data_IF_377261656736
#
_entry.id   IF_377261656736
#
_cell.length_a   1.000
_cell.length_b   1.000
_cell.length_c   1.000
_cell.angle_alpha   90.00
_cell.angle_beta   90.00
_cell.angle_gamma   90.00
#
_symmetry.space_group_name_H-M   'P 1'
#
loop_
_entity.id
_entity.type
_entity.pdbx_description
1 polymer ?
#
# COMPACT_ATOMS: atom_id res chain seq x y z
N UNK A 1 26.79 5.25 14.20
CA UNK A 1 26.03 6.36 14.88
C UNK A 1 25.97 7.99 13.83
N UNK A 2 24.75 7.46 12.96
CA UNK A 2 24.65 8.55 12.09
C UNK A 2 23.57 9.54 11.80
N UNK A 3 22.96 10.10 12.84
CA UNK A 3 21.75 10.47 12.98
C UNK A 3 21.63 11.74 11.69
N UNK A 4 20.09 11.85 11.63
CA UNK A 4 19.78 12.54 11.13
C UNK A 4 17.66 13.16 10.73
N UNK A 5 17.66 14.29 11.03
CA UNK A 5 16.41 14.57 11.24
C UNK A 5 15.64 15.38 10.18
N UNK A 6 14.56 14.43 9.42
CA UNK A 6 14.12 14.20 8.19
C UNK A 6 12.56 15.63 8.24
N UNK A 7 11.81 15.28 7.63
CA UNK A 7 10.92 15.30 7.77
C UNK A 7 9.39 15.23 9.19
N UNK A 8 8.94 16.23 8.94
CA UNK A 8 8.05 15.82 10.58
C UNK A 8 8.93 15.51 11.52
N UNK A 9 9.62 16.18 11.74
CA UNK A 9 10.87 15.67 12.84
C UNK A 9 10.91 14.13 12.99
N UNK A 10 10.63 13.45 12.12
CA UNK A 10 11.71 12.00 11.86
C UNK A 10 13.37 11.77 12.67
N UNK A 11 13.53 11.14 12.91
CA UNK A 11 15.14 10.87 13.59
C UNK A 11 15.33 9.17 12.96
N UNK A 12 16.22 9.16 11.58
CA UNK A 12 16.62 8.47 10.91
C UNK A 12 18.38 8.03 11.77
N UNK A 13 18.66 6.87 12.29
CA UNK A 13 19.76 6.62 12.75
C UNK A 13 20.29 5.22 12.23
N UNK A 14 21.07 5.06 12.61
CA UNK A 14 21.94 3.59 12.50
C UNK A 14 22.53 2.81 13.28
N UNK A 15 22.34 1.45 13.95
CA UNK A 15 22.46 1.22 14.91
C UNK A 15 22.81 -0.36 14.60
N UNK A 16 23.37 -1.58 15.42
CA UNK A 16 23.58 -2.93 15.41
C UNK A 16 23.22 -3.18 16.35
N UNK A 17 22.79 -2.48 17.53
CA UNK A 17 22.27 -2.70 18.65
C UNK A 17 20.75 -3.56 18.71
N UNK A 18 19.93 -3.36 17.72
CA UNK A 18 18.95 -3.75 17.51
C UNK A 18 18.76 -4.88 16.55
N UNK A 19 17.78 -5.79 16.24
CA UNK A 19 17.10 -6.80 15.73
C UNK A 19 17.30 -6.10 14.13
N UNK A 20 17.86 -6.37 13.14
CA UNK A 20 17.72 -5.80 11.74
C UNK A 20 18.37 -6.54 10.81
N UNK A 21 18.56 -6.64 9.84
CA UNK A 21 19.17 -7.51 8.59
C UNK A 21 20.86 -7.53 8.45
N UNK A 22 21.24 -6.48 8.81
CA UNK A 22 22.97 -6.89 8.56
C UNK A 22 23.75 -6.43 9.91
N UNK A 23 24.62 -5.61 9.76
CA UNK A 23 25.35 -5.18 11.08
C UNK A 23 25.19 -3.92 11.68
N UNK A 24 25.43 -2.57 10.52
CA UNK A 24 24.46 -1.12 10.81
C UNK A 24 23.19 -1.31 10.17
N UNK A 25 21.88 -1.35 10.79
CA UNK A 25 20.74 -1.02 9.68
C UNK A 25 20.68 0.47 10.38
N UNK A 26 19.86 1.05 9.32
CA UNK A 26 18.91 2.58 9.44
C UNK A 26 17.59 2.10 10.07
N UNK A 27 17.64 2.83 10.93
CA UNK A 27 15.75 2.99 11.74
C UNK A 27 15.51 4.06 12.23
N UNK A 28 14.15 4.62 11.95
CA UNK A 28 13.19 5.79 12.06
C UNK A 28 13.01 5.48 13.37
N UNK A 29 12.82 6.75 14.03
CA UNK A 29 11.62 6.93 15.24
C UNK A 29 11.08 8.35 14.93
N UNK A 30 9.89 8.64 15.41
CA UNK A 30 8.63 9.31 15.64
C UNK A 30 9.30 9.95 16.55
N UNK A 31 8.79 11.34 16.71
CA UNK A 31 9.05 12.69 17.70
C UNK A 31 7.30 12.61 18.32
N UNK A 32 7.31 12.67 19.50
CA UNK A 32 5.90 12.06 19.55
C UNK A 32 6.11 12.81 21.62
N UNK A 33 5.10 13.76 21.83
CA UNK A 33 4.63 14.04 23.59
C UNK A 33 6.45 14.58 23.54
N UNK A 34 7.18 15.33 23.35
CA UNK A 34 8.36 15.54 23.58
C UNK A 34 9.53 14.86 23.83
N UNK A 35 9.39 13.68 23.19
CA UNK A 35 10.56 12.50 23.23
C UNK A 35 10.38 11.67 22.08
N UNK A 36 11.69 10.65 21.39
CA UNK A 36 11.47 10.22 20.55
C UNK A 36 11.02 8.93 20.88
N UNK A 37 9.54 8.23 19.97
CA UNK A 37 9.50 6.90 20.27
C UNK A 37 9.17 6.31 19.23
N UNK A 38 9.10 4.61 19.22
CA UNK A 38 8.99 3.97 18.12
C UNK A 38 9.71 3.86 17.56
N UNK A 39 11.16 2.64 17.23
CA UNK A 39 12.07 2.26 16.70
C UNK A 39 11.50 1.46 15.65
N UNK A 40 11.66 1.53 14.49
CA UNK A 40 11.46 0.62 13.58
C UNK A 40 12.41 0.46 12.11
N UNK A 41 12.80 -0.65 11.81
CA UNK A 41 13.84 -0.64 10.98
C UNK A 41 13.03 -0.62 9.41
N UNK A 42 14.16 0.35 9.17
CA UNK A 42 13.78 0.61 7.77
C UNK A 42 13.23 -0.65 6.86
N UNK A 43 14.07 -2.02 7.17
CA UNK A 43 14.07 -2.90 6.46
C UNK A 43 14.65 -3.00 4.53
N UNK A 44 14.80 -3.59 3.94
CA UNK A 44 15.03 -3.99 2.87
C UNK A 44 14.08 -2.61 1.65
N UNK A 45 14.28 -2.45 0.80
CA UNK A 45 15.64 -2.25 0.36
C UNK A 45 16.70 -1.28 0.95
N UNK A 46 16.07 -0.58 1.75
CA UNK A 46 17.00 0.45 2.20
C UNK A 46 18.57 -0.24 3.49
N UNK A 47 17.82 -1.43 3.81
CA UNK A 47 18.49 -2.30 4.89
C UNK A 47 18.78 -3.35 4.10
N UNK A 48 20.03 -4.04 4.54
CA UNK A 48 20.48 -5.20 3.54
C UNK A 48 21.44 -6.10 4.76
N UNK A 49 21.98 -7.15 4.16
CA UNK A 49 23.01 -8.00 5.11
C UNK A 49 24.29 -7.07 5.12
N UNK A 50 24.46 -6.00 5.09
CA UNK A 50 25.59 -5.11 5.25
C UNK A 50 25.57 -4.06 6.52
N UNK A 51 26.46 -3.35 6.00
CA UNK A 51 26.49 -1.92 7.29
C UNK A 51 25.94 -0.79 6.10
N UNK A 52 24.41 -0.75 6.63
CA UNK A 52 23.65 0.57 5.86
C UNK A 52 23.94 1.67 6.85
N UNK A 53 23.80 3.04 6.71
CA UNK A 53 24.22 4.13 7.18
C UNK A 53 24.17 5.66 6.20
N UNK A 54 24.19 6.69 7.51
CA UNK A 54 24.23 8.34 6.91
C UNK A 54 22.84 8.14 6.11
N UNK A 55 22.03 7.84 6.27
CA UNK A 55 20.60 8.20 5.54
C UNK A 55 20.33 9.47 5.89
N UNK A 56 19.94 10.28 4.67
CA UNK A 56 19.57 11.25 4.75
C UNK A 56 18.61 11.58 3.23
N UNK A 57 17.38 12.55 3.85
CA UNK A 57 16.68 12.70 2.34
C UNK A 57 16.35 14.20 2.14
N UNK A 58 15.96 13.96 0.59
CA UNK A 58 16.14 15.27 0.27
C UNK A 58 14.70 16.59 0.20
N UNK A 59 14.80 17.92 0.71
CA UNK A 59 13.76 18.45 1.34
C UNK A 59 12.98 18.10 0.68
N UNK A 60 11.66 18.21 0.81
CA UNK A 60 10.09 18.66 -0.40
C UNK A 60 10.20 17.34 -1.17
N UNK A 61 10.65 16.02 -1.12
CA UNK A 61 11.22 14.47 -1.54
C UNK A 61 10.84 13.25 -0.92
N UNK A 62 10.17 12.40 -1.94
CA UNK A 62 10.69 10.95 -1.41
C UNK A 62 11.88 10.71 -1.48
N UNK A 63 12.91 11.53 -1.93
CA UNK A 63 14.29 10.91 -2.55
C UNK A 63 15.06 10.98 -1.33
N UNK A 64 16.00 10.52 -1.51
CA UNK A 64 17.76 10.68 -0.51
C UNK A 64 18.95 9.84 -0.90
N UNK A 65 19.37 9.94 0.00
CA UNK A 65 21.29 8.73 -0.10
C UNK A 65 21.11 8.20 1.20
N UNK A 66 22.18 7.19 1.14
CA UNK A 66 22.22 5.81 2.65
C UNK A 66 23.77 5.98 2.16
N UNK A 67 24.60 5.34 2.63
CA UNK A 67 25.98 4.85 2.27
C UNK A 67 26.29 3.17 2.58
N UNK A 68 26.70 2.55 2.32
CA UNK A 68 26.47 1.48 2.55
C UNK A 68 28.21 0.71 2.14
N UNK A 69 27.88 -0.59 2.66
CA UNK A 69 29.63 -1.28 2.21
C UNK A 69 28.76 -2.65 0.91
N UNK A 70 27.92 -2.72 0.73
CA UNK A 70 27.35 -3.95 0.06
C UNK A 70 28.44 -4.22 -1.10
N UNK A 71 28.37 -5.44 -1.54
CA UNK A 71 29.11 -6.29 -2.64
C UNK A 71 29.34 -5.79 -3.95
N UNK A 72 28.04 -5.54 -4.63
CA UNK A 72 27.92 -5.06 -5.62
C UNK A 72 28.02 -4.00 -5.90
N UNK A 73 28.71 -2.97 -5.51
CA UNK A 73 29.47 -1.38 -4.77
C UNK A 73 30.55 -1.81 -5.30
N UNK A 74 31.14 -0.09 -6.09
CA UNK A 74 32.42 0.02 -6.60
C UNK A 74 33.30 0.80 -5.70
N UNK A 75 33.37 0.29 -4.35
CA UNK A 75 34.39 0.80 -3.00
C UNK A 75 34.02 -0.07 -1.70
N UNK A 76 34.45 0.16 -0.55
CA UNK A 76 34.67 -0.05 0.33
C UNK A 76 33.35 0.35 1.13
N UNK A 77 33.10 1.64 1.17
CA UNK A 77 31.80 2.30 1.08
C UNK A 77 31.21 2.84 0.55
N UNK A 78 30.32 3.16 -0.62
CA UNK A 78 29.56 3.42 -1.47
C UNK A 78 28.34 4.59 -1.01
N UNK A 79 28.10 5.18 -1.98
CA UNK A 79 26.64 5.98 -1.91
C UNK A 79 25.34 5.64 -2.83
N UNK A 80 24.46 5.18 -2.23
CA UNK A 80 23.64 4.65 -2.60
C UNK A 80 22.32 5.82 -2.79
N UNK A 81 21.45 6.37 -4.31
CA UNK A 81 20.99 6.99 -4.24
C UNK A 81 19.26 5.88 -3.97
N UNK A 82 18.25 6.37 -3.59
CA UNK A 82 16.78 5.63 -3.34
C UNK A 82 15.92 6.76 -3.52
N UNK A 83 14.35 6.12 -4.06
CA UNK A 83 13.50 7.02 -4.09
C UNK A 83 12.45 6.42 -3.55
N UNK A 84 11.61 6.21 -2.46
CA UNK A 84 10.22 5.78 -1.66
C UNK A 84 9.73 5.72 -2.74
N UNK A 85 9.04 4.37 -3.45
CA UNK A 85 8.07 4.60 -4.60
C UNK A 85 6.84 4.22 -3.22
N UNK A 86 6.85 3.57 -2.04
CA UNK A 86 5.90 3.78 -1.50
C UNK A 86 6.04 5.03 -0.55
N UNK A 87 5.34 5.85 -0.89
CA UNK A 87 4.79 7.22 0.23
C UNK A 87 3.92 6.56 0.81
N UNK A 88 4.43 6.13 2.34
CA UNK A 88 4.09 6.00 3.82
C UNK A 88 2.72 5.20 3.55
N UNK A 89 3.09 4.13 3.57
CA UNK A 89 1.61 3.34 3.69
C UNK A 89 0.70 3.72 4.53
N UNK A 90 0.83 4.84 5.08
CA UNK A 90 -0.15 5.00 6.26
C UNK A 90 -0.46 6.67 5.61
N UNK A 91 -0.93 7.32 4.58
CA UNK A 91 -1.68 8.32 4.51
C UNK A 91 -3.15 7.77 5.77
N UNK A 92 -3.33 8.46 6.38
CA UNK A 92 -4.14 8.40 7.60
C UNK A 92 -5.18 9.36 7.23
N UNK A 93 -6.35 9.35 6.48
CA UNK A 93 -6.98 9.92 5.77
C UNK A 93 -8.93 9.80 7.60
N UNK A 94 -8.98 10.59 7.13
CA UNK A 94 -10.32 11.00 8.05
C UNK A 94 -11.65 11.30 7.72
N UNK A 95 -12.59 11.01 7.99
CA UNK A 95 -13.76 12.02 7.64
C UNK A 95 -14.15 12.79 8.71
N UNK A 96 -14.33 14.23 8.01
CA UNK A 96 -15.12 15.01 8.75
C UNK A 96 -16.43 15.45 8.27
N UNK A 97 -17.81 14.71 9.32
CA UNK A 97 -19.00 15.39 9.27
C UNK A 97 -19.63 16.36 9.69
N UNK A 98 -20.41 16.72 9.27
CA UNK A 98 -21.01 17.86 10.32
C UNK A 98 -22.70 18.44 9.76
N UNK A 99 -23.20 19.13 10.88
CA UNK A 99 -24.36 19.20 10.61
C UNK A 99 -24.51 21.33 10.46
N UNK A 100 -24.61 21.88 9.75
CA UNK A 100 -25.25 23.61 10.32
C UNK A 100 -26.07 23.53 10.41
N UNK A 101 -26.95 24.09 12.21
CA UNK A 101 -28.19 24.18 12.73
C UNK A 101 -28.01 26.18 13.11
N UNK A 102 -28.88 26.49 12.87
CA UNK A 102 -30.15 27.17 13.34
C UNK A 102 -29.88 26.91 15.14
N UNK A 103 -29.61 28.00 15.77
CA UNK A 103 -29.23 27.88 17.18
C UNK A 103 -30.48 28.01 18.26
N UNK A 104 -31.40 28.70 17.36
CA UNK A 104 -33.01 29.39 17.88
C UNK A 104 -33.58 27.83 17.94
N UNK A 105 -34.17 27.44 16.80
CA UNK A 105 -34.64 25.91 16.47
C UNK A 105 -34.03 24.90 15.71
N UNK A 106 -32.74 24.88 16.43
CA UNK A 106 -31.74 22.99 16.25
C UNK A 106 -32.22 22.67 14.74
N UNK A 107 -32.83 23.37 13.83
CA UNK A 107 -33.05 22.70 12.53
C UNK A 107 -31.88 22.79 11.40
N UNK A 108 -31.42 22.07 10.83
CA UNK A 108 -30.27 21.95 9.74
C UNK A 108 -30.96 22.74 8.17
N UNK A 109 -29.79 23.25 8.05
CA UNK A 109 -29.74 24.72 7.02
C UNK A 109 -29.47 24.10 5.77
N UNK A 110 -30.17 24.33 5.04
CA UNK A 110 -29.71 23.78 3.62
C UNK A 110 -28.90 25.50 2.35
N UNK A 111 -28.51 24.59 1.48
CA UNK A 111 -27.33 25.38 0.60
C UNK A 111 -26.03 26.16 1.40
N UNK A 112 -25.93 25.79 2.69
CA UNK A 112 -24.58 26.61 3.42
C UNK A 112 -23.58 26.29 2.71
N UNK A 113 -22.61 27.28 2.18
CA UNK A 113 -21.49 26.61 1.66
C UNK A 113 -20.38 26.26 3.23
N UNK A 114 -19.48 25.52 2.88
CA UNK A 114 -18.80 24.99 3.60
C UNK A 114 -17.47 24.65 3.40
N UNK A 115 -16.46 25.66 3.65
CA UNK A 115 -15.40 25.62 3.65
C UNK A 115 -13.96 25.10 4.26
N UNK A 116 -13.32 24.26 4.27
CA UNK A 116 -12.18 23.64 4.86
C UNK A 116 -10.72 24.39 4.30
N UNK A 117 -10.27 24.78 5.58
CA UNK A 117 -8.62 25.53 5.41
C UNK A 117 -8.03 24.57 6.70
N UNK A 118 -6.59 23.78 5.99
CA UNK A 118 -5.42 23.83 7.30
C UNK A 118 -4.58 24.91 7.06
N UNK A 119 -4.22 25.56 7.91
CA UNK A 119 -3.97 26.50 8.13
C UNK A 119 -4.27 28.30 7.50
N UNK A 120 -3.88 27.83 6.21
CA UNK A 120 -3.96 28.99 5.21
C UNK A 120 -4.26 28.13 3.92
N UNK A 121 -3.95 26.84 3.85
CA UNK A 121 -4.33 26.16 2.53
C UNK A 121 -5.76 25.50 2.41
N UNK A 122 -6.66 26.10 1.14
CA UNK A 122 -7.86 25.77 1.50
C UNK A 122 -7.96 24.43 0.95
N UNK A 123 -8.93 23.16 1.22
CA UNK A 123 -8.84 21.80 1.13
C UNK A 123 -10.37 21.41 0.55
N UNK A 124 -11.04 22.19 0.66
CA UNK A 124 -12.22 21.78 -0.40
C UNK A 124 -13.50 22.85 0.21
N UNK A 125 -14.84 22.68 -0.57
CA UNK A 125 -16.15 23.62 -0.65
C UNK A 125 -17.27 22.87 -0.54
N UNK A 126 -17.94 22.47 -0.13
CA UNK A 126 -19.26 22.21 -0.19
C UNK A 126 -20.56 22.82 -0.25
N UNK A 127 -21.69 22.35 -0.34
CA UNK A 127 -23.20 22.76 -0.09
C UNK A 127 -23.63 21.84 1.09
N UNK A 128 -24.39 22.41 2.27
CA UNK A 128 -24.48 21.45 3.13
C UNK A 128 -26.42 21.07 2.38
N UNK A 129 -26.67 19.74 2.93
CA UNK A 129 -28.02 19.52 2.10
C UNK A 129 -29.06 19.81 2.94
N UNK A 130 -30.20 19.32 2.38
CA UNK A 130 -31.35 19.95 3.09
C UNK A 130 -31.67 19.48 4.73
N UNK A 131 -30.82 18.76 4.98
CA UNK A 131 -30.60 18.62 6.75
C UNK A 131 -30.12 19.21 7.42
N UNK A 132 -28.48 19.99 7.01
CA UNK A 132 -27.54 20.58 6.97
C UNK A 132 -26.51 20.22 6.97
N UNK A 133 -26.05 18.84 6.69
CA UNK A 133 -25.30 17.85 6.03
C UNK A 133 -24.18 18.37 5.73
N UNK A 134 -22.72 18.00 5.43
CA UNK A 134 -21.57 18.23 4.95
C UNK A 134 -20.86 17.25 5.59
N UNK A 135 -19.95 16.65 4.39
CA UNK A 135 -18.68 15.25 5.03
C UNK A 135 -17.72 15.73 3.49
N UNK A 136 -16.38 15.93 4.55
CA UNK A 136 -15.23 15.68 3.90
C UNK A 136 -14.17 14.80 3.85
N UNK A 137 -14.64 13.62 3.35
CA UNK A 137 -13.88 11.99 3.44
C UNK A 137 -12.94 11.88 3.32
N UNK A 138 -12.20 12.76 3.04
CA UNK A 138 -10.46 12.50 2.70
C UNK A 138 -9.43 13.67 3.38
N UNK A 139 -9.22 13.62 4.38
CA UNK A 139 -8.69 14.66 5.09
C UNK A 139 -7.65 14.14 5.71
N UNK A 140 -6.06 14.44 6.08
CA UNK A 140 -5.16 14.30 6.63
C UNK A 140 -5.37 14.23 8.42
N UNK A 141 -5.06 12.86 8.69
CA UNK A 141 -4.82 12.67 10.34
C UNK A 141 -4.11 13.83 10.92
N UNK A 142 -4.61 13.75 12.49
CA UNK A 142 -3.20 14.81 13.18
C UNK A 142 -3.14 15.89 12.28
N UNK A 143 -3.66 16.67 11.83
CA UNK A 143 -3.59 17.82 11.50
C UNK A 143 -4.84 18.97 12.13
N UNK A 144 -4.76 20.08 12.43
CA UNK A 144 -6.14 21.08 12.50
C UNK A 144 -6.69 21.69 11.62
N UNK A 145 -7.70 21.87 11.07
CA UNK A 145 -8.89 22.30 10.37
C UNK A 145 -9.85 23.32 11.04
N UNK A 146 -9.87 24.29 10.32
CA UNK A 146 -10.55 25.43 9.92
C UNK A 146 -11.75 25.29 9.03
N UNK A 147 -12.89 25.47 9.59
CA UNK A 147 -14.36 25.27 9.23
C UNK A 147 -14.95 26.41 9.47
N UNK A 148 -15.18 27.30 7.42
CA UNK A 148 -15.51 28.48 7.16
C UNK A 148 -17.01 27.84 6.94
N UNK A 149 -18.19 28.39 7.68
CA UNK A 149 -19.19 28.76 6.25
C UNK A 149 -19.98 29.56 6.41
N UNK A 150 -20.73 29.96 4.92
CA UNK A 150 -21.19 31.25 5.06
C UNK A 150 -22.72 31.44 3.84
N UNK A 151 -23.54 32.02 4.65
CA UNK A 151 -24.77 32.28 3.51
C UNK A 151 -25.49 33.42 3.92
N UNK A 152 -25.50 34.33 2.74
CA UNK A 152 -26.67 35.53 2.76
C UNK A 152 -25.81 36.78 3.80
N UNK A 153 -24.70 36.69 3.91
CA UNK A 153 -23.89 37.87 5.17
C UNK A 153 -23.99 37.92 6.43
N UNK A 154 -23.89 35.94 6.44
CA UNK A 154 -24.13 35.57 7.97
C UNK A 154 -22.86 34.06 7.23
N UNK A 155 -21.72 34.30 8.60
CA UNK A 155 -20.72 33.69 8.52
C UNK A 155 -20.20 32.54 9.45
N UNK A 156 -20.56 31.64 9.65
CA UNK A 156 -19.94 30.16 11.18
C UNK A 156 -18.72 29.90 11.25
N UNK A 157 -17.93 29.50 11.95
CA UNK A 157 -16.82 28.99 12.27
C UNK A 157 -16.70 28.03 13.44
N UNK A 158 -15.53 26.73 12.74
CA UNK A 158 -15.32 25.61 13.98
C UNK A 158 -14.29 25.56 13.50
N UNK A 159 -13.37 25.07 14.59
CA UNK A 159 -12.30 24.47 14.20
C UNK A 159 -12.28 22.86 14.84
N UNK A 160 -11.55 21.78 14.50
CA UNK A 160 -11.53 20.76 14.40
C UNK A 160 -10.11 19.91 14.46
N UNK A 161 -9.70 19.22 15.50
CA UNK A 161 -8.69 18.22 15.07
C UNK A 161 -9.06 16.76 14.83
N UNK A 162 -7.91 16.51 13.69
CA UNK A 162 -7.96 14.90 13.64
C UNK A 162 -7.24 14.31 14.28
N UNK A 163 -7.05 13.47 14.47
CA UNK A 163 -6.87 11.90 15.11
C UNK A 163 -6.27 11.08 14.88
N UNK A 164 -5.14 10.41 15.45
CA UNK A 164 -4.01 9.42 14.54
C UNK A 164 -4.62 7.90 14.24
N UNK A 165 -6.43 7.55 14.34
CA UNK A 165 -6.67 6.51 13.98
C UNK A 165 -7.49 6.52 12.98
N UNK A 166 -6.84 5.52 11.64
CA UNK A 166 -8.03 5.33 10.60
C UNK A 166 -9.30 4.82 10.98
N UNK A 167 -10.23 5.41 10.37
CA UNK A 167 -11.89 5.11 10.59
C UNK A 167 -12.79 6.17 11.58
N UNK A 168 -12.00 7.54 11.89
CA UNK A 168 -12.92 7.99 13.00
C UNK A 168 -13.67 9.11 12.06
N UNK A 169 -15.13 9.03 12.51
CA UNK A 169 -16.16 10.44 12.29
C UNK A 169 -16.11 11.30 13.16
N UNK A 170 -15.45 12.36 13.08
CA UNK A 170 -15.78 13.22 13.76
C UNK A 170 -17.03 14.06 13.14
N UNK A 171 -17.82 14.28 14.06
CA UNK A 171 -19.38 14.90 13.89
C UNK A 171 -19.62 16.71 14.67
N UNK A 172 -19.99 17.12 13.75
CA UNK A 172 -19.36 19.03 14.12
C UNK A 172 -20.93 19.75 14.44
N UNK A 173 -21.09 20.17 15.43
CA UNK A 173 -22.28 21.04 14.95
C UNK A 173 -21.80 22.95 14.98
N UNK A 174 -21.83 23.23 13.55
CA UNK A 174 -22.07 24.49 13.57
C UNK A 174 -23.38 25.47 14.22
N UNK A 175 -23.71 25.69 15.50
CA UNK A 175 -24.88 26.13 16.29
C UNK A 175 -24.33 28.48 15.15
N UNK A 176 -25.34 28.27 14.78
CA UNK A 176 -25.10 29.82 13.55
C UNK A 176 -26.57 30.22 14.19
N UNK A 177 -26.50 32.04 13.95
CA UNK A 177 -27.90 32.67 14.26
C UNK A 177 -28.52 33.09 13.10
N UNK A 178 -28.43 32.52 12.24
CA UNK A 178 -28.97 32.80 11.33
C UNK A 178 -30.40 32.96 11.29
N UNK A 179 -31.35 34.19 10.63
CA UNK A 179 -32.79 34.07 10.06
C UNK A 179 -33.46 33.21 9.90
N UNK A 180 -34.82 32.99 10.98
CA UNK A 180 -35.51 31.73 10.46
C UNK A 180 -36.26 31.50 9.27
N UNK A 181 -35.76 32.87 8.28
CA UNK A 181 -36.49 32.56 6.75
C UNK A 181 -35.62 31.98 5.96
N UNK A 182 -34.60 31.56 6.03
CA UNK A 182 -33.44 30.45 5.57
C UNK A 182 -33.50 29.16 6.19
N UNK A 183 -34.65 28.69 7.14
CA UNK A 183 -35.32 27.30 7.66
C UNK A 183 -36.19 27.24 6.76
N UNK A 184 -36.13 27.05 5.65
CA UNK A 184 -37.00 26.59 4.45
C UNK A 184 -37.76 25.07 5.39
N UNK A 185 -38.96 24.44 5.87
CA UNK A 185 -39.64 23.81 6.21
C UNK A 185 -40.22 22.85 4.86
N UNK A 186 -39.03 22.48 3.69
CA UNK A 186 -39.09 21.49 2.91
C UNK A 186 -39.75 20.73 3.16
N UNK A 187 -41.46 21.02 2.96
CA UNK A 187 -41.64 19.65 3.02
C UNK A 187 -41.55 19.10 1.52
N UNK A 188 -41.24 17.78 1.77
CA UNK A 188 -40.49 17.22 0.59
C UNK A 188 -41.18 16.69 -0.64
N UNK A 189 -41.94 17.09 -0.71
CA UNK A 189 -43.60 17.56 -1.89
C UNK A 189 -43.17 18.15 -2.94
N UNK A 190 -42.13 19.20 -2.94
CA UNK A 190 -42.77 19.56 -4.64
C UNK A 190 -41.23 19.50 -5.29
N UNK A 191 -41.07 18.80 -6.33
CA UNK A 191 -39.79 18.83 -7.68
C UNK A 191 -39.47 17.28 -7.10
N UNK A 192 -40.21 16.28 -6.97
CA UNK A 192 -39.72 14.67 -8.16
C UNK A 192 -39.68 14.98 -9.20
N UNK A 193 -38.81 15.23 -10.18
CA UNK A 193 -39.05 15.29 -11.68
C UNK A 193 -38.56 13.70 -12.28
N UNK A 194 -39.97 12.76 -12.38
CA UNK A 194 -39.37 11.64 -13.00
C UNK A 194 -38.83 11.48 -14.41
N UNK A 195 -37.58 11.28 -14.29
CA UNK A 195 -37.52 11.07 -15.86
C UNK A 195 -37.53 9.66 -15.95
N UNK A 196 -38.36 9.29 -17.16
CA UNK A 196 -38.14 8.25 -18.10
C UNK A 196 -37.34 8.06 -18.79
N UNK A 197 -36.89 6.57 -18.31
CA UNK A 197 -35.45 6.56 -19.00
C UNK A 197 -35.76 5.54 -20.44
N UNK A 198 -36.84 5.44 -20.82
CA UNK A 198 -37.29 4.42 -21.60
C UNK A 198 -38.30 5.24 -22.37
N UNK A 199 -38.91 6.22 -22.37
CA UNK A 199 -39.70 6.90 -23.26
C UNK A 199 -38.94 8.63 -23.63
N UNK A 200 -37.35 8.60 -22.76
CA UNK A 200 -36.98 9.76 -22.78
C UNK A 200 -37.60 11.29 -22.74
N UNK A 201 -38.83 11.15 -22.14
CA UNK A 201 -39.87 12.11 -21.72
C UNK A 201 -39.81 12.29 -20.22
N UNK A 202 -39.61 13.83 -19.71
CA UNK A 202 -40.27 14.14 -18.51
C UNK A 202 -41.86 14.34 -17.58
N UNK A 203 -41.76 13.29 -17.35
CA UNK A 203 -42.98 12.84 -16.51
C UNK A 203 -43.44 14.49 -15.65
N UNK A 204 -44.09 15.09 -15.78
CA UNK A 204 -44.51 16.10 -14.79
C UNK A 204 -45.54 15.58 -14.30
N UNK A 205 -45.45 15.77 -12.38
CA UNK A 205 -47.14 15.40 -11.34
C UNK A 205 -48.15 15.68 -12.65
N UNK A 206 -49.11 15.47 -13.09
CA UNK A 206 -49.68 15.77 -13.39
C UNK A 206 -50.76 17.00 -13.41
N UNK A 207 -50.42 18.06 -13.37
CA UNK A 207 -51.11 19.87 -12.73
C UNK A 207 -52.23 19.77 -14.17
N UNK A 208 -53.28 19.30 -13.68
CA UNK A 208 -54.67 19.29 -14.70
C UNK A 208 -55.39 19.55 -13.27
N UNK A 209 -55.80 20.99 -12.65
CA UNK A 209 -57.38 21.26 -12.89
C UNK A 209 -57.10 22.81 -12.19
N UNK A 210 -56.23 23.11 -12.66
CA UNK A 210 -56.94 25.28 -12.65
C UNK A 210 -57.84 25.37 -13.66
N UNK A 211 -59.43 24.81 -13.91
CA UNK A 211 -59.87 25.11 -14.77
C UNK A 211 -60.83 25.45 -13.65
N UNK A 212 -61.06 27.20 -13.95
CA UNK A 212 -62.25 27.77 -13.37
C UNK A 212 -63.62 27.26 -13.40
N UNK A 213 -63.54 26.67 -12.05
CA UNK A 213 -65.44 26.75 -11.57
C UNK A 213 -65.49 26.66 -10.09
N UNK A 214 -66.47 28.10 -10.11
CA UNK A 214 -67.22 28.56 -8.80
C UNK A 214 -67.42 27.33 -8.29
N UNK A 215 -67.06 26.83 -6.82
CA UNK A 215 -68.04 25.92 -6.21
C UNK A 215 -68.56 26.60 -4.73
N UNK A 216 -69.27 27.57 -4.62
CA UNK A 216 -69.91 27.54 -3.32
C UNK A 216 -70.43 26.63 -2.58
N UNK A 217 -70.45 26.26 -1.67
CA UNK A 217 -71.54 25.00 -1.30
C UNK A 217 -71.29 23.97 0.02
N UNK A 218 -69.89 23.63 0.32
CA UNK A 218 -69.38 22.49 1.06
C UNK A 218 -69.19 23.24 2.53
N UNK A 219 -69.98 22.95 3.62
CA UNK A 219 -69.70 23.12 4.58
C UNK A 219 -68.35 22.90 5.26
N UNK A 220 -68.19 24.35 5.99
CA UNK A 220 -66.70 23.95 6.72
C UNK A 220 -66.47 22.65 7.24
N UNK A 221 -67.40 22.13 7.59
CA UNK A 221 -67.11 20.57 8.47
C UNK A 221 -66.99 19.56 7.50
N UNK A 222 -67.30 19.54 6.17
CA UNK A 222 -67.03 19.01 5.04
C UNK A 222 -65.70 18.95 4.48
N UNK A 223 -64.99 20.65 4.14
CA UNK A 223 -63.92 20.40 3.86
C UNK A 223 -62.54 20.00 4.99
N UNK A 224 -63.06 19.46 6.34
CA UNK A 224 -62.14 19.55 7.35
C UNK A 224 -62.25 17.93 7.07
N UNK A 225 -62.99 17.49 7.10
CA UNK A 225 -63.11 16.00 6.80
C UNK A 225 -62.40 15.56 5.11
N UNK A 226 -63.16 16.18 4.40
CA UNK A 226 -61.97 16.06 3.30
C UNK A 226 -60.58 15.96 3.09
N UNK A 227 -60.02 16.85 4.20
CA UNK A 227 -58.52 17.07 4.46
C UNK A 227 -57.89 15.88 5.41
N UNK A 228 -58.88 16.11 6.33
CA UNK A 228 -58.54 14.62 7.45
C UNK A 228 -57.90 13.42 6.58
N UNK A 229 -58.89 12.62 5.47
CA UNK A 229 -58.93 11.56 4.48
C UNK A 229 -57.69 12.22 3.75
N UNK A 230 -57.34 13.02 3.04
CA UNK A 230 -56.65 13.32 2.11
C UNK A 230 -54.98 12.97 3.17
N UNK A 231 -55.13 13.63 4.37
CA UNK A 231 -53.98 13.46 5.15
C UNK A 231 -53.64 11.96 5.56
N UNK A 232 -54.87 11.02 5.82
CA UNK A 232 -54.56 9.72 6.08
C UNK A 232 -53.96 8.89 5.05
N UNK A 233 -54.47 9.33 3.84
CA UNK A 233 -53.98 8.82 2.47
C UNK A 233 -52.43 8.71 2.30
N UNK A 234 -51.98 10.01 2.24
CA UNK A 234 -50.82 10.50 2.15
C UNK A 234 -49.79 10.03 3.35
N UNK A 235 -50.66 9.88 4.53
CA UNK A 235 -49.42 9.33 5.07
C UNK A 235 -49.86 7.45 5.34
N UNK A 236 -50.56 6.84 5.16
CA UNK A 236 -50.13 5.58 4.36
C UNK A 236 -49.90 4.93 3.22
N UNK A 237 -49.34 6.07 2.02
CA UNK A 237 -49.00 5.92 1.40
C UNK A 237 -47.15 6.25 1.51
N UNK A 238 -46.98 7.19 2.66
CA UNK A 238 -45.13 7.81 3.05
C UNK A 238 -45.42 6.52 3.84
N UNK A 239 -45.80 5.73 4.75
CA UNK A 239 -45.49 4.33 5.14
C UNK A 239 -45.03 3.37 4.12
N UNK A 240 -45.90 3.09 3.15
CA UNK A 240 -45.75 2.08 2.05
C UNK A 240 -44.63 2.47 1.65
N UNK A 241 -44.20 3.48 0.97
CA UNK A 241 -43.13 3.73 0.08
C UNK A 241 -41.26 3.79 0.78
N UNK A 242 -41.63 4.37 2.65
CA UNK A 242 -40.58 4.53 3.42
C UNK A 242 -39.88 2.64 3.79
N UNK A 243 -41.03 1.91 4.05
CA UNK A 243 -40.57 0.67 4.12
C UNK A 243 -40.31 -0.07 2.76
N UNK A 244 -40.47 0.27 1.62
CA UNK A 244 -40.04 0.02 0.47
C UNK A 244 -38.69 0.39 0.13
N UNK A 245 -37.99 1.87 0.35
CA UNK A 245 -37.02 2.43 0.53
C UNK A 245 -36.01 1.43 1.44
N UNK A 246 -36.34 1.27 2.51
CA UNK A 246 -36.03 0.48 3.18
C UNK A 246 -35.92 -1.25 3.14
N UNK A 247 -36.28 -1.75 2.22
CA UNK A 247 -35.90 -3.12 1.35
C UNK A 247 -35.22 -3.07 0.39
N UNK A 248 -34.98 -2.01 -0.59
CA UNK A 248 -34.45 -1.30 -1.62
C UNK A 248 -32.75 -1.44 -0.91
N UNK A 249 -32.72 -0.33 0.37
CA UNK A 249 -31.30 0.03 0.99
C UNK A 249 -31.02 -1.40 2.14
N UNK A 250 -31.58 -2.56 2.09
CA UNK A 250 -31.26 -3.41 2.65
C UNK A 250 -30.79 -4.39 1.26
N UNK A 251 -31.83 -4.62 -0.35
CA UNK A 251 -30.87 -5.72 -0.91
C UNK A 251 -29.33 -4.90 -1.14
N UNK A 252 -29.59 -3.39 -1.58
CA UNK A 252 -27.99 -2.90 -1.42
C UNK A 252 -27.00 -3.45 -0.84
N UNK A 253 -27.32 -3.07 0.41
CA UNK A 253 -26.36 -3.48 1.29
C UNK A 253 -25.95 -5.43 0.95
N UNK A 254 -26.91 -6.05 1.04
CA UNK A 254 -26.83 -7.31 0.80
C UNK A 254 -25.69 -7.70 -0.52
N UNK A 255 -26.25 -7.14 -1.76
CA UNK A 255 -25.64 -7.27 -2.98
C UNK A 255 -23.89 -6.47 -2.69
N UNK A 256 -24.00 -5.89 -2.26
CA UNK A 256 -22.64 -5.35 -1.78
C UNK A 256 -21.70 -6.38 -1.15
N UNK A 257 -21.98 -6.38 0.00
CA UNK A 257 -21.47 -7.47 1.01
C UNK A 257 -20.87 -9.10 0.10
N UNK A 258 -22.17 -9.53 -0.58
CA UNK A 258 -22.01 -10.96 -1.58
C UNK A 258 -20.56 -10.11 -2.76
N UNK A 259 -20.45 -8.74 -3.30
CA UNK A 259 -19.18 -8.66 -4.48
C UNK A 259 -18.23 -8.80 -3.36
N UNK A 260 -17.88 -8.06 -1.96
CA UNK A 260 -17.03 -8.08 -1.55
C UNK A 260 -16.71 -9.21 -1.02
N UNK A 261 -17.19 -10.10 -0.63
CA UNK A 261 -17.05 -11.64 -0.30
C UNK A 261 -16.30 -12.53 -1.84
N UNK A 262 -16.89 -11.96 -3.10
CA UNK A 262 -16.25 -12.65 -4.37
C UNK A 262 -15.05 -11.93 -4.55
N UNK A 263 -14.91 -10.64 -4.40
CA UNK A 263 -13.26 -9.80 -4.40
C UNK A 263 -12.32 -10.98 -3.57
N UNK A 264 -12.81 -10.65 -2.35
CA UNK A 264 -11.77 -11.64 -1.19
C UNK A 264 -11.67 -13.21 -1.62
N UNK A 265 -12.49 -13.66 -2.80
CA UNK A 265 -12.39 -15.09 -3.11
C UNK A 265 -11.62 -15.12 -4.24
N UNK A 266 -11.44 -14.36 -5.41
CA UNK A 266 -10.45 -13.88 -6.04
C UNK A 266 -9.54 -13.58 -6.01
N UNK A 267 -9.38 -12.54 -5.22
CA UNK A 267 -7.65 -11.85 -4.72
C UNK A 267 -6.78 -13.30 -4.03
N UNK A 268 -7.78 -14.38 -3.02
CA UNK A 268 -6.86 -15.45 -2.74
C UNK A 268 -6.27 -16.35 -3.87
N UNK A 269 -7.33 -16.46 -4.63
CA UNK A 269 -6.99 -17.36 -5.58
C UNK A 269 -6.03 -16.94 -6.59
N UNK A 270 -5.87 -15.02 -7.24
CA UNK A 270 -5.16 -14.72 -7.50
C UNK A 270 -3.62 -14.85 -6.80
N UNK A 271 -3.48 -15.01 -5.57
CA UNK A 271 -2.09 -14.89 -4.49
C UNK A 271 -1.82 -16.56 -4.86
N UNK A 272 -2.87 -17.52 -4.55
CA UNK A 272 -2.11 -19.11 -4.62
C UNK A 272 -1.57 -19.24 -6.47
N UNK A 273 -2.26 -18.64 -6.55
CA UNK A 273 -1.61 -19.22 -8.55
C UNK A 273 -0.19 -18.61 -8.43
N UNK A 274 -0.08 -17.22 -8.76
CA UNK A 274 0.65 -16.52 -8.08
C UNK A 274 2.31 -17.07 -7.37
N UNK A 275 1.87 -17.61 -6.10
CA UNK A 275 2.90 -18.66 -5.70
C UNK A 275 2.80 -19.87 -6.34
N UNK A 276 1.77 -20.52 -7.00
CA UNK A 276 2.41 -21.51 -7.75
C UNK A 276 3.20 -21.26 -9.00
N UNK A 277 3.42 -19.97 -9.29
CA UNK A 277 4.08 -19.85 -10.36
C UNK A 277 5.46 -19.77 -9.83
N UNK A 278 5.52 -19.19 -8.81
CA UNK A 278 7.29 -18.42 -8.57
C UNK A 278 7.17 -19.77 -8.05
N UNK A 279 6.65 -20.87 -7.34
CA UNK A 279 6.81 -22.37 -6.66
C UNK A 279 7.60 -23.15 -8.00
N UNK A 280 6.91 -22.84 -9.26
CA UNK A 280 7.71 -23.89 -10.10
C UNK A 280 9.03 -23.30 -11.07
N UNK A 281 9.09 -21.39 -10.94
CA UNK A 281 10.05 -20.72 -11.71
C UNK A 281 11.28 -21.20 -10.69
N UNK A 282 10.97 -21.33 -9.17
CA UNK A 282 12.31 -22.19 -8.44
C UNK A 282 12.49 -23.64 -8.47
N UNK A 283 11.63 -24.30 -8.74
CA UNK A 283 11.61 -25.57 -9.01
C UNK A 283 12.82 -25.95 -10.66
N UNK A 284 11.98 -24.85 -11.51
CA UNK A 284 12.70 -25.20 -12.83
C UNK A 284 14.60 -24.44 -12.62
N UNK A 285 14.49 -23.62 -11.83
CA UNK A 285 16.04 -23.00 -11.50
C UNK A 285 16.83 -23.88 -10.47
N UNK A 286 16.36 -24.47 -9.67
CA UNK A 286 16.88 -25.42 -8.95
C UNK A 286 17.64 -27.00 -9.56
N UNK A 287 16.11 -27.14 -11.04
CA UNK A 287 16.83 -28.31 -11.62
C UNK A 287 17.66 -28.58 -12.35
N UNK A 288 18.24 -27.35 -13.18
CA UNK A 288 18.86 -26.17 -14.15
C UNK A 288 20.41 -26.61 -13.23
N UNK A 289 20.60 -26.22 -12.10
CA UNK A 289 21.55 -25.92 -11.15
C UNK A 289 22.38 -27.48 -10.46
N UNK A 290 21.31 -28.48 -9.92
CA UNK A 290 21.93 -29.26 -9.82
C UNK A 290 21.90 -30.55 -10.97
N UNK A 291 21.80 -30.26 -12.34
CA UNK A 291 21.64 -30.64 -13.63
C UNK A 291 23.55 -30.30 -13.68
N UNK A 292 23.52 -28.87 -13.42
CA UNK A 292 25.03 -28.13 -13.65
C UNK A 292 25.80 -29.15 -12.87
N UNK A 293 25.66 -29.17 -11.56
CA UNK A 293 26.58 -29.67 -10.30
C UNK A 293 26.95 -31.15 -10.90
N UNK A 294 25.76 -31.97 -11.22
CA UNK A 294 26.08 -32.80 -11.47
C UNK A 294 27.40 -33.52 -13.02
N UNK A 295 26.78 -32.43 -13.71
CA UNK A 295 28.11 -32.49 -14.92
C UNK A 295 29.60 -31.75 -14.55
N UNK A 296 29.61 -30.70 -13.72
CA UNK A 296 30.59 -30.21 -12.83
C UNK A 296 31.52 -31.54 -12.14
N UNK A 297 30.75 -32.65 -11.42
CA UNK A 297 31.57 -33.26 -10.67
C UNK A 297 31.94 -34.54 -11.94
N UNK A 298 30.90 -34.87 -12.36
CA UNK A 298 31.41 -35.47 -13.81
C UNK A 298 32.73 -35.25 -14.34
N UNK A 299 33.06 -34.50 -14.36
CA UNK A 299 34.07 -33.55 -15.61
C UNK A 299 35.46 -33.75 -14.49
N UNK A 300 34.68 -33.25 -13.40
CA UNK A 300 35.84 -33.61 -12.36
C UNK A 300 36.52 -34.88 -12.00
N UNK A 301 35.42 -36.03 -12.06
CA UNK A 301 36.18 -37.51 -12.03
C UNK A 301 36.87 -37.48 -13.00
N UNK A 302 36.22 -37.75 -14.65
CA UNK A 302 37.04 -37.51 -15.53
C UNK A 302 38.66 -36.76 -15.57
N UNK A 303 38.79 -35.60 -15.19
CA UNK A 303 39.73 -35.49 -15.08
C UNK A 303 40.71 -35.73 -13.92
N UNK A 304 40.43 -36.32 -12.81
CA UNK A 304 41.23 -37.26 -11.67
C UNK A 304 41.60 -38.35 -12.45
N UNK A 305 41.04 -39.33 -13.31
CA UNK A 305 41.06 -40.86 -13.81
C UNK A 305 42.26 -40.26 -15.02
N UNK A 306 41.93 -39.06 -15.87
CA UNK A 306 42.90 -38.94 -16.76
C UNK A 306 44.36 -38.57 -16.04
N UNK A 307 44.30 -37.63 -14.92
CA UNK A 307 45.48 -37.64 -14.46
C UNK A 307 46.26 -38.78 -13.50
N UNK A 308 45.79 -39.75 -12.96
CA UNK A 308 45.70 -41.21 -12.14
C UNK A 308 46.55 -41.76 -13.63
N UNK A 309 45.80 -41.90 -14.42
CA UNK A 309 46.57 -42.80 -15.75
C UNK A 309 47.88 -42.01 -15.94
N UNK A 310 47.66 -40.86 -16.25
CA UNK A 310 48.95 -40.06 -16.53
C UNK A 310 50.38 -40.55 -15.72
N UNK A 311 49.95 -40.42 -14.40
CA UNK A 311 50.70 -40.86 -13.35
C UNK A 311 51.65 -41.94 -13.46
N UNK A 312 50.40 -43.24 -13.51
CA UNK A 312 50.90 -44.50 -13.35
C UNK A 312 51.63 -44.67 -14.54
N UNK A 313 51.22 -44.66 -16.01
CA UNK A 313 52.21 -44.49 -17.19
C UNK A 313 53.95 -43.96 -16.94
N UNK A 314 53.83 -42.32 -15.99
CA UNK A 314 55.18 -42.01 -15.61
C UNK A 314 56.16 -43.04 -15.00
N UNK A 315 54.93 -43.46 -13.57
CA UNK A 315 55.80 -44.55 -13.20
C UNK A 315 56.32 -45.74 -13.28
N UNK A 316 55.37 -46.32 -14.56
CA UNK A 316 55.68 -47.49 -15.52
C UNK A 316 57.51 -47.27 -16.52
N UNK A 317 57.52 -45.92 -16.94
CA UNK A 317 58.22 -45.72 -17.82
C UNK A 317 59.64 -45.34 -16.86
N UNK A 318 59.54 -44.60 -15.77
CA UNK A 318 60.33 -44.39 -14.74
C UNK A 318 60.98 -46.02 -14.76
N UNK A 319 60.21 -47.31 -14.49
CA UNK A 319 61.00 -48.45 -14.54
C UNK A 319 61.52 -49.01 -15.15
N UNK A 320 60.96 -48.34 -16.36
CA UNK A 320 61.29 -49.50 -17.23
C UNK A 320 62.68 -48.59 -17.82
N UNK A 321 63.01 -47.58 -17.44
CA UNK A 321 64.40 -46.47 -17.92
C UNK A 321 65.49 -46.98 -16.84
N UNK A 322 64.92 -47.22 -15.64
CA UNK A 322 65.49 -47.81 -14.64
C UNK A 322 66.03 -49.50 -14.53
N UNK A 323 65.25 -50.27 -15.10
CA UNK A 323 65.12 -51.67 -15.84
C UNK A 323 66.59 -51.74 -16.65
N UNK A 324 66.26 -50.78 -17.97
CA UNK A 324 67.56 -50.47 -18.97
C UNK A 324 68.77 -50.25 -18.77
N UNK A 325 69.01 -48.98 -17.28
CA UNK A 325 69.97 -48.88 -17.16
C UNK A 325 70.57 -49.70 -15.89
N UNK A 326 70.13 -50.91 -15.50
CA UNK A 326 70.42 -51.94 -14.65
C UNK A 326 71.57 -53.08 -15.37
N UNK A 327 70.32 -52.92 -16.68
CA UNK A 327 71.12 -53.67 -17.78
C UNK A 327 72.35 -53.92 -18.69
N UNK A 328 72.63 -51.91 -18.85
CA UNK A 328 73.38 -51.70 -19.01
C UNK A 328 74.67 -51.78 -18.65
N UNK A 329 74.56 -51.32 -16.61
CA UNK A 329 75.64 -51.52 -15.91
C UNK A 329 75.98 -52.92 -15.88
N UNK A 330 75.27 -54.41 -15.79
CA UNK A 330 75.74 -55.19 -16.00
C UNK A 330 76.30 -55.91 -17.01
N UNK A 331 75.87 -55.33 -18.02
CA UNK A 331 76.23 -55.54 -19.83
C UNK A 331 77.68 -55.29 -19.51
N UNK A 332 78.32 -53.66 -18.96
CA UNK A 332 79.64 -52.50 -19.07
C UNK A 332 80.25 -53.59 -17.49
N UNK A 333 79.89 -54.10 -16.70
CA UNK A 333 80.50 -55.15 -15.71
C UNK A 333 81.39 -56.24 -16.56
N UNK A 334 80.59 -57.10 -17.62
CA UNK A 334 80.73 -58.17 -18.33
C UNK A 334 82.03 -57.34 -19.45
N UNK A 335 81.92 -56.62 -19.99
CA UNK A 335 83.15 -55.75 -20.59
C UNK A 335 84.12 -55.60 -19.89
N UNK A 336 84.28 -54.75 -18.70
CA UNK A 336 85.26 -54.61 -18.07
C UNK A 336 85.81 -56.34 -17.62
N UNK A 337 85.32 -57.24 -16.87
CA UNK A 337 85.75 -58.83 -16.71
C UNK A 337 86.19 -59.28 -18.13
N UNK A 338 85.82 -58.74 -19.29
CA UNK A 338 86.14 -59.79 -20.31
C UNK A 338 88.02 -59.37 -20.90
N UNK A 339 87.57 -57.93 -20.91
CA UNK A 339 89.43 -56.87 -20.86
C UNK A 339 90.00 -57.47 -19.82
N UNK A 340 89.24 -57.15 -18.58
CA UNK A 340 90.70 -57.92 -17.79
C UNK A 340 91.29 -59.11 -18.11
N UNK A 341 90.22 -60.00 -18.52
CA UNK A 341 91.23 -61.57 -18.78
C UNK A 341 91.35 -61.32 -19.90
N UNK A 342 91.51 -60.82 -21.13
CA UNK A 342 92.50 -60.71 -22.04
C UNK A 342 93.46 -59.84 -21.99
N UNK A 343 93.73 -59.03 -20.87
CA UNK A 343 94.77 -58.66 -21.03
C UNK A 343 95.87 -59.63 -19.75
N UNK A 344 95.36 -60.53 -19.17
CA UNK A 344 95.59 -61.76 -18.69
C UNK A 344 96.49 -62.90 -19.12
N UNK A 345 95.52 -63.16 -20.07
CA UNK A 345 95.83 -64.31 -21.20
C UNK A 345 96.93 -63.28 -22.03
N UNK A 346 96.83 -62.51 -22.16
CA UNK A 346 98.46 -61.81 -23.20
C UNK A 346 99.40 -61.15 -22.18
N UNK A 347 99.84 -61.90 -20.71
CA UNK A 347 100.57 -61.47 -20.21
C UNK A 347 100.93 -62.66 -19.32
N UNK A 348 100.25 -63.95 -19.69
CA UNK A 348 101.21 -65.21 -19.77
C UNK A 348 101.66 -65.80 -21.27
#
# INVERSE_FOLDING_TARGET
>A
MYPFVGHKDKLFFSTDARKGLGGLDIYESFFEEGYYTNTNNLNAPINSEKDDFAYVLIPGTNKGYFSSNRVDGFGGVDIYYFEDKKPSLNKCKQAIEGIVKNKSNQKGIFEVTVEIFNSQDHIGTQLTNYKGEFLFDNVECTQRYDIVCYKEGWNGFAEVQTVPESGNKLILYLDTDFPEEYVEEFDVSDELVVYDTQTNKVIKPDTDLDADLEEEGLSFAEKRERDRIKKERIKKERIAAEREAERIEKQKQEAARLAAAEAKRLAADNEKNERMANAKAMAKKLRRENELAQKTEAERKEAERIEAEKLAAQEQEEERILAEQERQRKLEEVRIANEKKQKQERLE
#
